data_IF_747941630623
#
_entry.id   IF_747941630623
#
_cell.length_a   1.000
_cell.length_b   1.000
_cell.length_c   1.000
_cell.angle_alpha   90.00
_cell.angle_beta   90.00
_cell.angle_gamma   90.00
#
_symmetry.space_group_name_H-M   'P 1'
#
loop_
_entity.id
_entity.type
_entity.pdbx_description
1 polymer ?
#
# COMPACT_ATOMS: atom_id res chain seq x y z
N UNK A 1 16.75 29.39 13.05
CA UNK A 1 15.68 30.27 12.13
C UNK A 1 15.43 29.67 10.98
N UNK A 2 13.94 29.23 10.84
CA UNK A 2 12.95 29.17 9.61
C UNK A 2 13.87 29.57 8.39
N UNK A 3 13.42 28.14 7.87
CA UNK A 3 12.82 27.14 7.12
C UNK A 3 12.37 27.80 6.10
N UNK A 4 12.10 27.48 4.62
CA UNK A 4 11.28 27.81 3.72
C UNK A 4 10.86 26.66 2.59
N UNK A 5 9.53 26.69 2.37
CA UNK A 5 8.74 25.33 0.91
C UNK A 5 8.24 26.29 0.41
N UNK A 6 8.36 25.79 -0.77
CA UNK A 6 8.28 25.87 -2.49
C UNK A 6 6.98 25.45 -2.38
N UNK A 7 5.91 26.29 -2.55
CA UNK A 7 4.52 25.41 -3.16
C UNK A 7 4.12 26.02 -4.80
N UNK A 8 3.91 25.12 -5.22
CA UNK A 8 2.94 25.61 -6.70
C UNK A 8 1.67 25.03 -7.31
N UNK A 9 1.05 26.13 -7.27
CA UNK A 9 -0.31 25.41 -7.85
C UNK A 9 -0.10 25.02 -9.24
N UNK A 10 -1.24 24.59 -9.73
CA UNK A 10 -1.30 23.72 -11.34
C UNK A 10 -3.03 23.70 -11.52
N UNK A 11 -3.89 24.41 -12.09
CA UNK A 11 -5.22 23.84 -12.08
C UNK A 11 -4.94 23.62 -13.76
N UNK A 12 -5.62 22.24 -14.03
CA UNK A 12 -5.90 21.51 -15.24
C UNK A 12 -6.98 20.36 -15.13
N UNK A 13 -8.29 20.25 -15.12
CA UNK A 13 -8.94 19.01 -15.04
C UNK A 13 -8.78 18.45 -16.82
N UNK A 14 -8.03 16.91 -16.11
CA UNK A 14 -8.16 16.05 -17.33
C UNK A 14 -9.41 15.41 -18.22
N UNK A 15 -9.44 15.63 -19.39
CA UNK A 15 -10.75 15.18 -19.77
C UNK A 15 -10.77 13.79 -19.79
N UNK A 16 -11.75 13.19 -19.75
CA UNK A 16 -11.81 11.38 -19.64
C UNK A 16 -11.92 10.84 -20.66
N UNK A 17 -10.68 9.99 -20.48
CA UNK A 17 -10.44 8.88 -21.22
C UNK A 17 -11.17 7.86 -21.35
N UNK A 18 -12.02 7.86 -22.26
CA UNK A 18 -13.12 7.08 -22.23
C UNK A 18 -12.95 5.91 -23.60
N UNK A 19 -12.54 4.45 -22.99
CA UNK A 19 -11.84 3.54 -23.47
C UNK A 19 -10.74 2.78 -22.71
N UNK A 20 -11.04 2.28 -21.80
CA UNK A 20 -10.81 0.87 -21.31
C UNK A 20 -11.53 0.16 -20.91
N UNK A 21 -11.66 -1.23 -21.52
CA UNK A 21 -12.11 -2.45 -21.19
C UNK A 21 -11.84 -3.14 -20.16
N UNK A 22 -12.13 -2.16 -19.17
CA UNK A 22 -11.85 -2.88 -17.68
C UNK A 22 -12.75 -4.77 -17.53
N UNK A 23 -11.48 -5.21 -17.82
CA UNK A 23 -12.35 -6.94 -17.09
C UNK A 23 -12.55 -6.83 -16.06
N UNK A 24 -13.25 -6.79 -15.48
CA UNK A 24 -13.70 -7.00 -13.48
C UNK A 24 -13.00 -8.42 -13.65
N UNK A 25 -12.14 -8.57 -12.99
CA UNK A 25 -11.88 -9.69 -12.21
C UNK A 25 -11.96 -10.68 -11.27
N UNK A 26 -13.58 -11.11 -11.28
CA UNK A 26 -13.72 -11.93 -10.33
C UNK A 26 -13.32 -13.29 -9.25
N UNK A 27 -12.97 -12.53 -8.50
CA UNK A 27 -12.48 -13.52 -7.63
C UNK A 27 -13.17 -14.44 -7.36
N UNK A 28 -12.42 -15.61 -7.69
CA UNK A 28 -13.46 -17.56 -7.19
C UNK A 28 -12.91 -17.55 -5.98
N UNK A 29 -13.99 -16.87 -4.96
CA UNK A 29 -13.80 -16.49 -3.43
C UNK A 29 -14.08 -15.11 -3.05
N UNK A 30 -15.59 -14.94 -3.10
CA UNK A 30 -15.93 -13.53 -2.48
C UNK A 30 -15.15 -13.27 -1.24
N UNK A 31 -14.19 -12.59 -1.23
CA UNK A 31 -14.12 -11.91 0.45
C UNK A 31 -15.43 -11.22 -0.01
N UNK A 32 -16.40 -11.45 1.33
CA UNK A 32 -17.63 -10.78 1.33
C UNK A 32 -16.76 -9.31 2.18
N UNK A 33 -16.17 -8.52 1.54
CA UNK A 33 -16.53 -6.89 1.41
C UNK A 33 -17.70 -6.80 2.66
N UNK A 34 -18.09 -6.40 3.31
CA UNK A 34 -19.33 -6.09 4.46
C UNK A 34 -19.64 -4.73 3.44
N UNK A 35 -20.99 -4.61 3.26
CA UNK A 35 -21.60 -3.52 3.05
C UNK A 35 -21.42 -2.54 3.82
N UNK A 36 -20.11 -1.81 3.32
CA UNK A 36 -19.68 -0.26 3.37
C UNK A 36 -18.69 0.38 2.00
N UNK A 37 -18.80 1.36 2.24
CA UNK A 37 -18.31 1.75 1.57
C UNK A 37 -16.92 2.14 1.81
N UNK A 38 -16.21 0.81 2.06
CA UNK A 38 -14.80 0.91 2.90
C UNK A 38 -13.65 1.31 1.66
N UNK A 39 -12.90 2.50 1.91
CA UNK A 39 -11.51 2.54 1.58
C UNK A 39 -10.58 1.25 1.58
N UNK A 40 -10.40 1.38 0.07
CA UNK A 40 -9.59 -0.47 -0.57
C UNK A 40 -8.52 0.20 -0.68
N UNK A 41 -7.56 -0.45 -0.29
CA UNK A 41 -5.89 -0.64 -0.89
C UNK A 41 -5.56 -1.75 -1.48
N UNK A 42 -4.64 -1.51 -2.80
CA UNK A 42 -4.26 -3.06 -3.40
C UNK A 42 -2.80 -2.01 -3.42
N UNK A 43 -2.48 -3.93 -3.63
CA UNK A 43 -0.76 -3.90 -3.82
C UNK A 43 -0.18 -5.27 -4.60
N UNK A 44 0.28 -5.01 -5.81
CA UNK A 44 1.08 -6.36 -6.36
C UNK A 44 2.62 -6.63 -5.44
N UNK A 45 3.07 -7.97 -5.34
CA UNK A 45 3.63 -8.19 -4.76
C UNK A 45 5.25 -7.65 -6.02
N UNK A 46 6.43 -7.54 -5.59
CA UNK A 46 7.33 -7.06 -6.81
C UNK A 46 7.90 -8.50 -7.63
N UNK A 47 7.35 -9.46 -7.50
CA UNK A 47 7.32 -10.89 -8.08
C UNK A 47 6.11 -10.48 -8.90
N UNK A 48 4.95 -10.14 -8.72
CA UNK A 48 3.76 -9.75 -9.28
C UNK A 48 2.77 -11.37 -9.02
N UNK A 49 3.53 -11.86 -8.27
CA UNK A 49 2.99 -13.61 -7.78
C UNK A 49 1.89 -13.25 -6.77
N UNK A 50 1.81 -12.54 -6.02
CA UNK A 50 0.61 -12.28 -4.87
C UNK A 50 -0.54 -10.43 -4.90
N UNK A 51 -1.26 -10.40 -5.09
CA UNK A 51 -2.24 -9.54 -4.38
C UNK A 51 -2.61 -9.17 -2.88
N UNK A 52 -1.76 -8.01 -2.38
CA UNK A 52 -2.32 -7.79 -1.15
C UNK A 52 -3.47 -6.51 -1.44
N UNK A 53 -4.50 -6.93 -0.40
CA UNK A 53 -5.79 -5.83 -0.23
C UNK A 53 -5.93 -5.57 1.31
N UNK A 54 -5.94 -4.66 1.20
CA UNK A 54 -6.34 -3.81 2.54
C UNK A 54 -7.73 -3.43 2.68
N UNK A 55 -8.60 -3.60 3.59
CA UNK A 55 -9.79 -2.84 3.77
C UNK A 55 -9.47 -2.25 5.38
N UNK A 56 -10.01 -0.71 5.23
CA UNK A 56 -9.62 0.49 6.17
C UNK A 56 -9.96 -0.62 7.72
N UNK A 57 -11.29 -1.47 7.33
CA UNK A 57 -12.18 -1.87 8.90
C UNK A 57 -11.35 -3.08 9.46
N UNK A 58 -10.81 -3.84 8.56
CA UNK A 58 -10.34 -5.24 8.56
C UNK A 58 -8.86 -4.86 9.63
N UNK A 59 -8.76 -5.95 10.55
CA UNK A 59 -7.26 -5.96 10.94
C UNK A 59 -6.36 -6.97 10.66
N UNK A 60 -6.71 -7.73 9.35
CA UNK A 60 -5.34 -8.26 8.39
C UNK A 60 -5.93 -7.69 7.23
N UNK A 61 -4.63 -7.96 6.55
CA UNK A 61 -4.64 -7.71 4.96
C UNK A 61 -4.37 -9.04 4.13
N UNK A 62 -5.18 -9.24 2.93
CA UNK A 62 -5.90 -10.48 2.86
C UNK A 62 -4.50 -10.47 1.42
N UNK A 63 -4.08 -11.91 1.43
CA UNK A 63 -3.38 -12.09 0.49
C UNK A 63 -4.12 -13.17 -0.72
N UNK A 64 -3.74 -12.54 -1.85
CA UNK A 64 -4.33 -13.61 -3.26
C UNK A 64 -3.27 -14.00 -3.93
N UNK A 65 -3.33 -15.31 -4.39
CA UNK A 65 -2.26 -15.50 -5.51
C UNK A 65 -2.87 -15.39 -6.57
N UNK A 66 -2.09 -14.88 -7.71
CA UNK A 66 -2.02 -14.54 -8.74
C UNK A 66 -1.60 -15.57 -9.81
N UNK A 67 -2.79 -16.06 -10.74
CA UNK A 67 -2.27 -17.03 -11.81
C UNK A 67 -1.91 -16.14 -13.36
N UNK A 68 -0.99 -16.75 -14.11
CA UNK A 68 -0.37 -16.29 -15.09
C UNK A 68 -1.50 -15.65 -15.80
N UNK A 69 -2.72 -15.86 -15.61
CA UNK A 69 -3.76 -15.50 -16.59
C UNK A 69 -4.46 -14.05 -15.68
N UNK A 70 -3.81 -13.69 -15.09
CA UNK A 70 -3.83 -11.93 -13.79
C UNK A 70 -5.29 -12.97 -13.14
N UNK A 71 -5.83 -13.80 -12.81
CA UNK A 71 -6.84 -14.04 -12.08
C UNK A 71 -6.84 -14.54 -10.34
N UNK A 72 -7.11 -13.72 -9.64
CA UNK A 72 -6.92 -13.71 -8.41
C UNK A 72 -7.26 -15.09 -7.82
N UNK A 73 -7.00 -16.00 -7.06
CA UNK A 73 -7.06 -17.19 -6.65
C UNK A 73 -6.47 -17.45 -4.90
N UNK A 74 -7.04 -18.18 -4.07
CA UNK A 74 -6.95 -18.57 -3.06
C UNK A 74 -6.60 -17.06 -2.13
N UNK A 75 -7.67 -16.37 -2.16
CA UNK A 75 -7.55 -15.37 -0.89
C UNK A 75 -7.78 -15.21 0.89
N UNK A 76 -6.36 -15.46 1.65
CA UNK A 76 -6.21 -15.68 2.66
C UNK A 76 -5.76 -14.47 3.73
N UNK A 77 -5.85 -14.14 5.22
CA UNK A 77 -5.98 -13.41 5.76
C UNK A 77 -3.85 -13.74 5.99
N UNK A 78 -2.99 -12.50 5.74
CA UNK A 78 -1.60 -12.78 5.16
C UNK A 78 -0.75 -12.09 6.09
N UNK A 79 -0.98 -10.74 6.34
CA UNK A 79 -0.72 -10.03 7.18
C UNK A 79 -1.44 -9.22 8.57
N UNK A 80 -0.98 -9.20 9.44
CA UNK A 80 -1.99 -9.03 10.66
C UNK A 80 -1.51 -7.39 11.04
N UNK A 81 -2.60 -6.55 11.17
CA UNK A 81 -2.35 -5.03 11.44
C UNK A 81 -1.75 -4.78 13.08
N UNK A 82 -0.64 -4.24 13.43
CA UNK A 82 -0.91 -3.90 14.80
C UNK A 82 -1.44 -3.09 15.43
N UNK A 83 -2.23 -2.93 16.10
CA UNK A 83 -2.94 -2.38 16.44
C UNK A 83 -3.00 -1.90 17.58
N UNK A 84 -3.07 -0.62 18.52
CA UNK A 84 -3.36 0.16 19.63
C UNK A 84 -4.42 -0.56 20.15
N UNK A 85 -4.12 -0.80 21.57
CA UNK A 85 -5.60 -0.46 22.67
C UNK A 85 -6.82 -0.15 22.31
N UNK A 86 -6.75 0.79 21.91
CA UNK A 86 -7.91 1.64 22.17
C UNK A 86 -8.71 1.61 20.22
N UNK A 87 -7.92 1.39 19.50
CA UNK A 87 -8.31 1.38 17.88
C UNK A 87 -9.61 0.39 17.39
N UNK A 88 -10.40 0.58 17.23
CA UNK A 88 -11.47 -0.23 16.78
C UNK A 88 -11.24 -0.17 15.19
N UNK A 89 -10.78 0.69 14.51
CA UNK A 89 -10.40 0.28 13.14
C UNK A 89 -9.01 0.55 12.76
N UNK A 90 -8.24 -0.47 11.59
CA UNK A 90 -6.78 -0.18 11.50
C UNK A 90 -6.47 1.42 10.71
N UNK A 91 -7.92 1.38 9.82
CA UNK A 91 -7.91 2.81 9.58
C UNK A 91 -6.57 3.26 8.27
N UNK A 92 -6.20 2.19 7.44
CA UNK A 92 -6.13 1.66 6.15
C UNK A 92 -6.22 2.29 4.86
N UNK A 93 -4.74 3.24 4.98
CA UNK A 93 -5.42 4.30 3.80
C UNK A 93 -4.37 3.96 2.52
N UNK A 94 -3.53 3.45 2.23
CA UNK A 94 -2.56 3.26 0.99
C UNK A 94 -1.51 1.89 1.44
N UNK A 95 -1.09 1.27 0.37
CA UNK A 95 -0.52 -0.17 0.34
C UNK A 95 1.05 0.37 -0.69
N UNK A 96 2.19 0.04 -0.64
CA UNK A 96 3.14 -0.41 -1.18
C UNK A 96 4.19 -1.00 -1.00
N UNK A 97 5.11 -1.67 -2.04
CA UNK A 97 5.90 -2.64 -2.33
C UNK A 97 7.32 -1.96 -2.37
N UNK A 98 8.24 -2.80 -1.66
CA UNK A 98 9.79 -2.42 -2.17
C UNK A 98 10.03 -3.89 -2.76
N UNK A 99 11.50 -3.34 -3.50
CA UNK A 99 12.28 -4.43 -4.35
C UNK A 99 12.91 -5.49 -3.82
N UNK A 100 12.87 -5.65 -2.05
CA UNK A 100 13.16 -6.82 -1.14
C UNK A 100 12.01 -7.72 -0.89
N UNK A 101 10.88 -7.51 -1.32
CA UNK A 101 9.45 -7.97 -0.68
C UNK A 101 8.93 -7.47 0.64
N UNK A 102 9.33 -6.32 1.04
CA UNK A 102 8.55 -5.51 2.07
C UNK A 102 7.38 -4.71 1.71
N UNK A 103 5.72 -5.05 2.27
CA UNK A 103 5.05 -4.33 1.85
C UNK A 103 5.20 -3.15 3.24
N UNK A 104 4.61 -2.19 2.61
CA UNK A 104 4.30 -0.85 3.48
C UNK A 104 2.50 -0.37 3.49
N UNK A 105 2.06 -0.46 4.55
CA UNK A 105 0.87 -0.10 4.87
C UNK A 105 0.98 0.98 5.67
N UNK A 106 0.37 2.13 5.32
CA UNK A 106 -0.02 3.34 5.92
C UNK A 106 -1.36 3.14 6.84
N UNK A 107 -1.21 3.00 8.38
CA UNK A 107 -1.79 2.57 9.17
C UNK A 107 -2.54 4.11 10.06
N UNK A 108 -3.55 4.02 11.07
CA UNK A 108 -3.61 5.23 12.10
C UNK A 108 -2.17 5.11 12.81
N UNK A 109 -1.72 4.43 12.90
CA UNK A 109 -0.89 4.25 13.99
C UNK A 109 0.58 4.32 13.58
N UNK A 110 0.52 4.97 12.69
CA UNK A 110 1.86 4.61 11.82
C UNK A 110 1.79 4.02 10.30
N UNK A 111 3.15 4.25 9.60
CA UNK A 111 3.67 3.11 8.19
C UNK A 111 3.79 2.10 8.93
N UNK A 112 3.29 0.64 8.83
CA UNK A 112 3.84 -0.51 9.08
C UNK A 112 4.76 -1.09 7.96
N UNK A 113 5.75 -1.82 8.06
CA UNK A 113 6.28 -2.34 7.60
C UNK A 113 6.34 -4.08 7.71
N UNK A 114 5.88 -4.75 6.79
CA UNK A 114 5.86 -6.11 6.49
C UNK A 114 7.26 -6.70 5.92
N UNK A 115 7.56 -7.64 6.28
CA UNK A 115 8.43 -8.82 6.07
C UNK A 115 7.76 -9.74 4.50
N UNK A 116 8.45 -10.39 4.46
CA UNK A 116 7.86 -11.08 2.83
C UNK A 116 6.82 -12.72 3.92
N UNK A 117 7.65 -13.13 5.02
CA UNK A 117 6.71 -13.86 6.03
C UNK A 117 5.86 -12.76 6.50
N UNK A 118 5.22 -11.78 6.27
CA UNK A 118 4.19 -11.09 6.82
C UNK A 118 4.52 -10.40 8.18
N UNK A 119 5.46 -10.82 8.97
CA UNK A 119 5.80 -10.38 10.30
C UNK A 119 5.80 -8.84 10.27
N UNK A 120 5.64 -7.53 11.31
CA UNK A 120 6.09 -6.43 11.05
C UNK A 120 7.40 -6.20 11.48
N UNK A 121 8.28 -5.85 11.03
CA UNK A 121 9.57 -5.21 10.83
C UNK A 121 9.96 -4.13 11.87
N UNK A 122 8.84 -3.31 11.45
CA UNK A 122 8.89 -1.91 11.52
C UNK A 122 7.55 -0.88 11.65
N UNK A 123 7.68 -0.15 12.72
CA UNK A 123 6.52 0.75 12.47
C UNK A 123 7.04 2.13 12.65
N UNK A 124 7.17 2.93 11.50
CA UNK A 124 7.41 4.32 10.73
C UNK A 124 6.28 5.24 11.89
N UNK A 125 6.25 6.33 12.48
CA UNK A 125 5.42 7.32 13.11
C UNK A 125 5.31 8.35 11.99
N UNK A 126 3.69 8.63 12.07
CA UNK A 126 3.25 9.38 11.18
C UNK A 126 3.39 10.70 11.66
N UNK A 127 4.17 11.54 10.54
CA UNK A 127 4.83 13.32 10.82
C UNK A 127 3.75 14.29 11.70
N UNK A 128 2.50 13.90 11.02
CA UNK A 128 1.54 14.24 11.99
C UNK A 128 -0.23 13.38 12.44
N UNK A 129 -0.44 13.98 13.53
CA UNK A 129 -1.81 12.98 13.73
C UNK A 129 -2.73 12.35 13.18
N UNK A 130 -2.79 12.81 11.93
CA UNK A 130 -3.85 13.05 10.79
C UNK A 130 -3.48 11.42 10.26
N UNK A 131 -4.61 10.82 9.98
CA UNK A 131 -4.55 9.14 9.26
C UNK A 131 -3.77 9.72 8.28
N UNK A 132 -3.00 8.36 7.39
CA UNK A 132 -2.20 8.27 6.17
C UNK A 132 -3.32 7.86 5.12
N UNK A 133 -3.50 8.96 4.10
CA UNK A 133 -4.74 8.53 2.95
C UNK A 133 -3.74 7.49 2.04
N UNK A 134 -2.74 7.96 1.82
CA UNK A 134 -2.09 7.12 0.70
C UNK A 134 -0.52 6.95 0.78
N UNK A 135 0.38 6.20 0.03
CA UNK A 135 1.64 5.84 0.44
C UNK A 135 2.29 5.63 -1.11
N UNK A 136 3.01 5.95 -1.44
CA UNK A 136 3.55 5.35 -2.68
C UNK A 136 5.32 5.96 -2.78
N UNK A 137 6.09 4.45 -3.48
CA UNK A 137 7.86 4.99 -3.51
C UNK A 137 7.42 6.09 -4.93
N UNK A 138 8.54 7.26 -5.07
CA UNK A 138 8.81 7.68 -5.83
C UNK A 138 10.28 8.09 -5.37
N UNK A 139 10.33 9.26 -6.21
CA UNK A 139 11.71 9.85 -6.98
C UNK A 139 12.79 9.24 -7.99
N UNK A 140 13.66 9.93 -8.67
CA UNK A 140 14.47 9.27 -10.19
C UNK A 140 14.49 7.64 -9.51
N UNK A 141 15.22 7.30 -8.30
CA UNK A 141 15.87 6.31 -8.00
C UNK A 141 14.94 5.42 -7.12
N UNK A 142 13.64 5.34 -6.88
CA UNK A 142 12.72 4.80 -5.95
C UNK A 142 13.15 4.99 -4.38
N UNK A 143 13.91 5.61 -3.89
CA UNK A 143 14.31 5.80 -2.86
C UNK A 143 14.22 6.46 -1.73
N UNK A 144 12.51 6.93 -2.15
CA UNK A 144 11.71 8.21 -1.50
C UNK A 144 10.38 7.65 -1.40
N UNK A 145 10.31 7.75 -0.30
CA UNK A 145 8.84 7.22 0.50
C UNK A 145 8.08 8.82 0.42
N UNK A 146 6.89 8.93 -0.18
CA UNK A 146 6.03 9.67 -0.59
C UNK A 146 4.96 9.17 0.61
N UNK A 147 4.21 9.90 1.24
CA UNK A 147 3.09 9.70 2.13
C UNK A 147 1.76 11.50 2.29
N UNK A 148 0.48 10.69 2.19
CA UNK A 148 -0.49 11.71 2.05
C UNK A 148 -1.18 11.76 3.13
N UNK A 149 -1.55 13.01 4.21
CA UNK A 149 -2.32 12.80 5.24
C UNK A 149 -2.69 13.75 5.22
N UNK A 150 -4.32 13.68 5.49
CA UNK A 150 -4.97 15.32 5.50
C UNK A 150 -4.60 16.20 4.38
N UNK A 151 -4.32 17.10 4.28
CA UNK A 151 -3.92 17.99 2.94
C UNK A 151 -3.07 18.24 3.14
N UNK A 152 -1.74 17.54 3.66
CA UNK A 152 -0.25 17.69 3.35
C UNK A 152 0.37 16.64 2.87
N UNK A 153 1.71 16.66 2.21
CA UNK A 153 2.53 15.65 1.37
C UNK A 153 3.56 15.55 2.50
N UNK A 154 4.16 14.47 2.81
CA UNK A 154 5.30 14.24 3.63
C UNK A 154 6.11 13.27 2.30
N UNK A 155 7.36 13.40 2.34
CA UNK A 155 8.14 12.52 1.82
C UNK A 155 9.40 12.13 3.30
N UNK A 156 9.52 10.92 2.88
CA UNK A 156 10.81 10.48 3.35
C UNK A 156 11.93 9.87 3.00
N UNK A 157 12.93 10.01 2.48
CA UNK A 157 14.28 8.92 2.18
C UNK A 157 14.69 7.28 2.81
N UNK A 158 14.62 6.50 2.29
CA UNK A 158 14.58 5.36 2.83
C UNK A 158 16.20 4.53 2.01
N UNK A 159 16.50 3.90 2.71
CA UNK A 159 17.56 3.28 2.33
C UNK A 159 17.06 2.08 1.37
N UNK A 160 15.81 1.43 1.34
CA UNK A 160 15.46 0.44 0.46
C UNK A 160 14.90 1.06 -0.83
N UNK A 161 14.27 0.65 -1.54
CA UNK A 161 13.92 0.68 -3.10
C UNK A 161 13.25 0.15 -3.29
N UNK A 162 12.09 0.96 -3.93
CA UNK A 162 10.68 0.83 -4.18
C UNK A 162 10.78 0.26 -5.41
N UNK A 163 9.50 -0.67 -6.12
CA UNK A 163 8.96 -1.10 -7.52
C UNK A 163 8.40 -0.10 -8.35
N UNK A 164 8.94 -0.30 -9.35
CA UNK A 164 7.70 0.01 -10.70
C UNK A 164 7.14 -1.08 -10.87
N UNK A 165 5.24 -0.20 -10.87
CA UNK A 165 4.10 -1.72 -10.75
C UNK A 165 4.54 -2.55 -12.18
N UNK A 166 5.30 -2.39 -12.72
CA UNK A 166 5.35 -3.22 -14.44
C UNK A 166 6.31 -3.78 -14.27
N UNK A 167 7.72 -3.92 -13.58
CA UNK A 167 8.52 -4.52 -13.38
C UNK A 167 8.63 -5.70 -12.64
N UNK A 168 8.71 -6.81 -13.15
CA UNK A 168 8.42 -7.90 -12.41
C UNK A 168 10.04 -8.20 -11.51
N UNK A 169 10.46 -8.16 -10.46
CA UNK A 169 11.30 -7.98 -9.52
C UNK A 169 11.79 -9.50 -8.78
N UNK A 170 12.38 -10.53 -9.24
CA UNK A 170 12.65 -11.59 -7.98
C UNK A 170 13.11 -11.62 -6.95
N UNK A 171 12.59 -11.36 -6.08
CA UNK A 171 12.75 -11.69 -4.82
C UNK A 171 13.92 -12.00 -3.90
N UNK A 172 14.71 -11.55 -3.25
CA UNK A 172 16.06 -12.23 -2.99
C UNK A 172 15.03 -13.47 -1.65
N UNK A 173 15.83 -14.46 -1.33
CA UNK A 173 15.89 -15.57 -0.33
C UNK A 173 15.63 -15.19 0.76
N UNK A 174 14.51 -15.29 1.53
CA UNK A 174 14.27 -15.11 2.79
C UNK A 174 15.50 -15.40 3.52
N UNK A 175 15.59 -14.58 4.06
CA UNK A 175 16.85 -15.20 5.33
C UNK A 175 16.06 -15.56 7.40
N UNK A 176 16.33 -16.47 6.80
CA UNK A 176 15.20 -17.29 8.46
C UNK A 176 16.36 -16.94 9.09
#
# INVERSE_FOLDING_TARGET
>A
MISSWARTAGSGRPTRATGASGTSIRTAGSASCTKGSARRALALSADQALLAVADAFDRCIWSFALAGDGSARHGEPFYRLELGETGSAAGTGGLTVDSEGYLYVATTRGIQVFDQPGRVTAIIDLPAPSAASSIVFGGRDLDTLYLTSGDQLFRRRLRRKGVFPGQIVKLPTPRL
#
